data_IF_608279990180
#
_entry.id   IF_608279990180
#
_cell.length_a   1.000
_cell.length_b   1.000
_cell.length_c   1.000
_cell.angle_alpha   90.00
_cell.angle_beta   90.00
_cell.angle_gamma   90.00
#
_symmetry.space_group_name_H-M   'P 1'
#
loop_
_entity.id
_entity.type
_entity.pdbx_description
1 polymer ?
#
# COMPACT_ATOMS: atom_id res chain seq x y z
N UNK A 1 28.96 44.84 -58.82
CA UNK A 1 28.00 44.80 -57.81
C UNK A 1 27.24 45.77 -57.68
N UNK A 2 25.69 44.41 -57.59
CA UNK A 2 24.87 44.44 -57.30
C UNK A 2 24.42 44.86 -55.81
N UNK A 3 23.31 46.09 -56.11
CA UNK A 3 22.21 46.95 -54.72
C UNK A 3 21.34 45.66 -54.78
N UNK A 4 22.11 45.41 -52.96
CA UNK A 4 20.92 44.79 -52.31
C UNK A 4 20.22 45.06 -51.11
N UNK A 5 18.56 45.63 -50.94
CA UNK A 5 17.74 46.74 -50.18
C UNK A 5 18.18 45.58 -48.59
N UNK A 6 17.84 45.81 -47.62
CA UNK A 6 18.01 44.66 -46.48
C UNK A 6 17.30 45.61 -45.59
N UNK A 7 17.60 46.79 -45.36
CA UNK A 7 16.46 47.83 -44.23
C UNK A 7 16.12 48.77 -44.88
N UNK A 8 15.75 48.79 -45.79
CA UNK A 8 15.16 50.29 -46.58
C UNK A 8 14.28 49.37 -48.18
N UNK A 9 12.84 50.25 -47.77
CA UNK A 9 11.81 50.49 -48.66
C UNK A 9 11.83 51.28 -49.17
N UNK A 10 12.56 51.45 -51.17
CA UNK A 10 12.59 52.69 -51.90
C UNK A 10 10.89 52.12 -52.62
N UNK A 11 10.66 53.46 -52.92
CA UNK A 11 9.30 54.65 -53.32
C UNK A 11 9.39 53.90 -55.10
N UNK A 12 10.90 53.57 -55.94
CA UNK A 12 10.87 53.48 -56.89
C UNK A 12 11.21 51.34 -57.46
N UNK A 13 9.89 51.34 -58.14
CA UNK A 13 9.63 49.88 -58.55
C UNK A 13 10.89 49.45 -59.03
N UNK A 14 12.22 49.59 -59.53
CA UNK A 14 13.05 49.02 -59.96
C UNK A 14 13.95 47.70 -58.77
N UNK A 15 13.78 49.24 -57.51
CA UNK A 15 14.18 48.83 -56.40
C UNK A 15 13.69 48.18 -55.54
N UNK A 16 12.52 48.28 -55.54
CA UNK A 16 11.54 46.71 -55.09
C UNK A 16 11.75 45.38 -55.15
N UNK A 17 12.13 45.39 -56.55
CA UNK A 17 12.47 43.79 -57.10
C UNK A 17 13.72 43.78 -56.28
N UNK A 18 14.68 44.66 -55.76
CA UNK A 18 15.78 44.33 -55.28
C UNK A 18 15.84 44.35 -53.89
N UNK A 19 14.70 44.23 -53.34
CA UNK A 19 14.98 43.92 -51.51
C UNK A 19 14.97 42.49 -51.50
N UNK A 20 15.29 42.15 -50.28
CA UNK A 20 15.92 40.88 -49.42
C UNK A 20 14.24 40.45 -48.86
N UNK A 21 13.47 39.15 -49.24
CA UNK A 21 13.12 38.61 -48.70
C UNK A 21 13.53 38.80 -46.93
N UNK A 22 12.31 39.54 -45.78
CA UNK A 22 12.69 38.86 -44.59
C UNK A 22 12.85 37.55 -44.04
N UNK A 23 13.59 37.11 -43.63
CA UNK A 23 13.44 35.69 -42.95
C UNK A 23 12.42 35.48 -41.66
N UNK A 24 11.57 34.23 -42.06
CA UNK A 24 10.34 34.69 -41.35
C UNK A 24 10.87 33.62 -39.95
N UNK A 25 11.02 33.62 -38.59
CA UNK A 25 11.57 33.45 -37.39
C UNK A 25 11.29 31.62 -37.81
N UNK A 26 12.02 30.54 -37.70
CA UNK A 26 11.84 29.26 -37.12
C UNK A 26 10.36 28.85 -36.57
N UNK A 27 9.14 28.77 -36.51
CA UNK A 27 8.47 27.87 -35.58
C UNK A 27 8.68 27.75 -34.32
N UNK A 28 8.12 28.44 -33.60
CA UNK A 28 9.30 27.76 -32.02
C UNK A 28 7.79 26.48 -31.28
N UNK A 29 6.63 26.53 -31.82
CA UNK A 29 5.49 25.78 -31.84
C UNK A 29 6.24 24.21 -31.50
N UNK A 30 6.95 23.76 -32.43
CA UNK A 30 7.47 22.31 -31.80
C UNK A 30 8.56 21.91 -30.99
N UNK A 31 9.18 23.10 -30.74
CA UNK A 31 10.25 22.92 -29.30
C UNK A 31 9.65 23.56 -28.14
N UNK A 32 8.20 24.28 -28.18
CA UNK A 32 7.65 24.32 -27.12
C UNK A 32 7.05 23.25 -26.77
N UNK A 33 6.31 21.75 -27.69
CA UNK A 33 5.93 20.96 -27.25
C UNK A 33 6.86 19.92 -26.54
N UNK A 34 8.22 19.76 -27.41
CA UNK A 34 9.01 18.99 -27.09
C UNK A 34 9.43 19.33 -25.28
N UNK A 35 9.79 20.47 -25.09
CA UNK A 35 9.87 21.07 -23.92
C UNK A 35 8.45 21.13 -22.81
N UNK A 36 7.50 20.97 -23.58
CA UNK A 36 6.19 20.33 -22.36
C UNK A 36 6.92 19.13 -22.22
N UNK A 37 6.46 18.45 -22.99
CA UNK A 37 6.62 16.44 -23.20
C UNK A 37 7.65 16.09 -22.13
N UNK A 38 8.76 16.76 -22.34
CA UNK A 38 10.51 16.43 -21.59
C UNK A 38 10.18 17.23 -19.83
N UNK A 39 9.10 18.13 -19.82
CA UNK A 39 8.63 18.68 -18.42
C UNK A 39 7.67 17.96 -17.88
N UNK A 40 7.07 16.53 -18.24
CA UNK A 40 6.15 15.88 -17.89
C UNK A 40 6.96 14.62 -17.00
N UNK A 41 7.45 14.90 -15.51
CA UNK A 41 7.98 14.07 -14.68
C UNK A 41 7.31 13.15 -14.71
N UNK A 42 7.75 11.58 -14.69
CA UNK A 42 7.04 10.03 -14.40
C UNK A 42 7.02 10.33 -13.27
N UNK A 43 5.73 10.40 -12.17
CA UNK A 43 5.79 10.27 -11.10
C UNK A 43 5.91 8.85 -10.37
N UNK A 44 7.13 7.94 -10.90
CA UNK A 44 7.92 7.12 -10.21
C UNK A 44 7.91 7.76 -8.48
N UNK A 45 6.96 7.95 -7.61
CA UNK A 45 7.43 8.27 -6.50
C UNK A 45 7.12 6.95 -5.80
N UNK A 46 7.52 6.12 -6.03
CA UNK A 46 7.46 5.23 -5.06
C UNK A 46 7.41 5.73 -3.06
N UNK A 47 6.26 5.96 -2.55
CA UNK A 47 5.75 6.23 -1.58
C UNK A 47 6.92 5.81 -0.47
N UNK A 48 7.81 6.06 -0.40
CA UNK A 48 8.70 5.42 0.70
C UNK A 48 7.62 5.67 2.05
N UNK A 49 7.50 5.31 2.37
CA UNK A 49 6.08 5.66 3.63
C UNK A 49 6.75 6.34 4.75
N UNK A 50 6.70 7.06 5.11
CA UNK A 50 7.68 8.07 6.00
C UNK A 50 7.34 7.78 7.41
N UNK A 51 5.78 6.82 7.61
CA UNK A 51 5.83 6.41 9.34
C UNK A 51 6.44 5.11 9.37
N UNK A 52 7.49 4.86 8.33
CA UNK A 52 8.36 3.47 8.49
C UNK A 52 9.55 3.93 9.00
N UNK A 53 9.95 5.21 8.03
CA UNK A 53 11.58 5.84 8.53
C UNK A 53 11.45 6.51 9.95
N UNK A 54 10.03 6.79 10.81
CA UNK A 54 10.72 7.36 11.60
C UNK A 54 10.70 7.16 13.28
N UNK A 55 11.16 7.60 13.99
CA UNK A 55 12.15 7.08 15.30
C UNK A 55 10.75 6.22 16.17
N UNK A 56 10.86 4.96 16.11
CA UNK A 56 9.63 4.34 16.86
C UNK A 56 9.58 4.58 18.04
N UNK A 57 8.88 4.22 18.94
CA UNK A 57 8.56 5.07 20.46
C UNK A 57 9.82 3.97 20.97
N UNK A 58 10.27 4.62 22.21
CA UNK A 58 11.26 3.48 22.98
C UNK A 58 11.30 2.27 23.28
N UNK A 59 9.41 2.47 23.63
CA UNK A 59 8.81 0.95 23.93
C UNK A 59 8.35 -0.04 23.05
N UNK A 60 8.42 0.24 21.50
CA UNK A 60 7.89 -0.44 20.64
C UNK A 60 8.46 -1.77 20.81
N UNK A 61 10.06 -2.15 20.71
CA UNK A 61 10.47 -3.25 21.17
C UNK A 61 10.04 -3.85 22.29
N UNK A 62 10.11 -3.90 23.44
CA UNK A 62 9.69 -4.14 24.77
C UNK A 62 8.17 -4.81 24.42
N UNK A 63 7.15 -3.74 23.57
CA UNK A 63 5.90 -4.09 23.23
C UNK A 63 5.95 -5.44 22.17
N UNK A 64 7.00 -5.31 20.85
CA UNK A 64 6.84 -6.25 19.77
C UNK A 64 7.44 -8.14 20.94
N UNK A 65 8.41 -7.84 21.53
CA UNK A 65 8.99 -9.01 22.24
C UNK A 65 8.72 -9.68 23.41
N UNK A 66 7.46 -8.56 23.89
CA UNK A 66 6.69 -9.44 24.95
C UNK A 66 5.30 -9.84 24.29
N UNK A 67 5.06 -9.28 23.22
CA UNK A 67 3.75 -9.64 22.69
C UNK A 67 3.90 -10.93 21.73
N UNK A 68 5.26 -11.63 21.55
CA UNK A 68 5.47 -12.87 21.03
C UNK A 68 5.76 -14.20 22.23
N UNK A 69 6.13 -13.35 23.46
CA UNK A 69 6.01 -14.37 24.52
C UNK A 69 4.61 -14.52 25.25
N UNK A 70 3.73 -13.68 25.39
CA UNK A 70 2.16 -13.86 25.52
C UNK A 70 1.10 -14.57 24.57
N UNK A 71 1.60 -14.32 23.43
CA UNK A 71 0.63 -15.36 22.60
C UNK A 71 1.18 -16.32 22.52
N UNK A 72 2.57 -17.43 22.98
CA UNK A 72 2.70 -18.52 23.38
C UNK A 72 2.07 -18.96 24.80
N UNK A 73 2.13 -18.27 25.87
CA UNK A 73 1.14 -18.39 26.85
C UNK A 73 0.05 -18.86 26.82
N UNK A 74 -0.70 -17.68 25.99
CA UNK A 74 -1.82 -17.52 25.92
C UNK A 74 -2.73 -19.41 25.60
N UNK A 75 -2.00 -19.87 24.05
CA UNK A 75 -2.25 -20.60 23.68
C UNK A 75 -2.02 -21.78 24.46
N UNK A 76 -0.72 -22.19 25.20
CA UNK A 76 -0.70 -22.90 26.38
C UNK A 76 -2.22 -22.70 27.05
N UNK A 77 -2.39 -21.33 27.77
CA UNK A 77 -3.51 -21.28 28.87
C UNK A 77 -4.77 -22.24 28.27
N UNK A 78 -5.22 -21.36 26.87
CA UNK A 78 -6.32 -21.76 26.26
C UNK A 78 -6.48 -22.93 26.10
N UNK A 79 -5.11 -24.01 25.66
CA UNK A 79 -5.20 -25.62 25.61
C UNK A 79 -5.45 -25.80 26.96
N UNK A 80 -4.91 -25.40 28.27
CA UNK A 80 -5.59 -26.23 29.47
C UNK A 80 -6.15 -25.82 29.65
N UNK A 81 -7.16 -24.74 29.77
CA UNK A 81 -8.30 -24.27 30.11
C UNK A 81 -9.47 -25.54 29.08
N UNK A 82 -9.02 -25.49 27.98
CA UNK A 82 -10.03 -26.55 27.50
C UNK A 82 -9.47 -27.98 27.73
N UNK A 83 -8.19 -28.61 28.23
CA UNK A 83 -8.12 -29.26 29.27
C UNK A 83 -9.34 -29.91 30.07
N UNK A 84 -9.19 -28.87 31.16
CA UNK A 84 -10.13 -28.98 32.25
C UNK A 84 -11.35 -28.75 31.93
N UNK A 85 -11.83 -28.06 30.58
CA UNK A 85 -13.45 -28.06 30.82
C UNK A 85 -13.30 -29.89 30.04
N UNK A 86 -12.72 -30.28 29.21
CA UNK A 86 -12.90 -31.87 29.22
C UNK A 86 -13.11 -32.92 30.20
N UNK A 87 -12.33 -32.90 30.92
CA UNK A 87 -12.17 -33.27 32.36
C UNK A 87 -13.18 -33.13 33.10
N UNK A 88 -13.82 -31.80 33.64
CA UNK A 88 -14.70 -31.58 33.65
C UNK A 88 -15.94 -32.35 33.50
N UNK A 89 -16.15 -32.20 32.05
CA UNK A 89 -17.60 -32.63 31.09
C UNK A 89 -17.57 -34.23 31.44
N UNK A 90 -16.14 -34.95 30.73
CA UNK A 90 -15.98 -36.32 31.28
C UNK A 90 -16.53 -37.07 33.06
N UNK A 91 -16.05 -36.17 33.64
CA UNK A 91 -16.70 -36.32 35.03
C UNK A 91 -18.17 -36.55 35.32
N UNK A 92 -18.62 -35.34 34.58
CA UNK A 92 -20.36 -35.34 35.08
C UNK A 92 -20.82 -36.37 33.96
N UNK A 93 -20.27 -36.96 32.95
CA UNK A 93 -21.22 -38.16 32.03
C UNK A 93 -20.41 -39.44 33.17
N UNK A 94 -19.65 -39.41 33.51
CA UNK A 94 -19.40 -40.86 33.95
C UNK A 94 -20.20 -40.57 35.37
N UNK A 95 -20.33 -39.70 36.80
CA UNK A 95 -21.40 -39.73 37.37
C UNK A 95 -22.58 -39.61 36.77
N UNK A 96 -23.03 -39.17 35.73
CA UNK A 96 -24.26 -39.80 35.30
C UNK A 96 -24.76 -40.89 35.13
N UNK A 97 -23.70 -41.66 34.02
CA UNK A 97 -23.81 -42.95 33.71
C UNK A 97 -23.92 -43.67 35.22
N UNK A 98 -23.23 -43.85 35.93
CA UNK A 98 -23.15 -44.36 37.29
C UNK A 98 -24.68 -44.69 37.72
N UNK A 99 -25.04 -43.07 38.23
CA UNK A 99 -26.30 -42.68 38.50
C UNK A 99 -27.44 -43.67 37.75
N UNK A 100 -27.42 -43.31 36.50
CA UNK A 100 -28.61 -44.32 35.45
C UNK A 100 -28.12 -45.40 35.99
N UNK A 101 -27.44 -46.98 35.76
CA UNK A 101 -26.68 -47.50 35.71
C UNK A 101 -27.10 -48.49 37.39
N UNK A 102 -26.93 -47.63 38.26
CA UNK A 102 -27.93 -47.66 39.77
C UNK A 102 -29.35 -47.99 39.93
N UNK A 103 -30.04 -46.82 39.47
CA UNK A 103 -30.93 -46.62 39.01
C UNK A 103 -32.15 -47.91 38.26
N UNK A 104 -31.27 -48.79 37.23
CA UNK A 104 -31.67 -49.49 36.30
C UNK A 104 -31.75 -50.94 37.18
N UNK A 105 -30.22 -51.35 37.84
CA UNK A 105 -30.45 -51.93 38.91
C UNK A 105 -31.57 -52.47 39.76
N UNK A 106 -32.07 -51.32 40.40
CA UNK A 106 -32.88 -51.30 41.36
C UNK A 106 -34.03 -51.82 40.68
N UNK A 107 -34.39 -51.35 39.82
CA UNK A 107 -35.80 -51.98 38.67
C UNK A 107 -35.92 -53.07 38.07
N UNK A 108 -35.15 -54.22 38.15
CA UNK A 108 -34.71 -55.57 37.80
C UNK A 108 -34.89 -56.32 38.29
N UNK A 109 -34.57 -56.25 39.89
CA UNK A 109 -34.48 -57.40 40.46
C UNK A 109 -36.20 -57.50 41.79
N UNK A 110 -37.22 -56.81 40.84
CA UNK A 110 -38.68 -56.99 41.66
C UNK A 110 -39.43 -57.61 40.76
N UNK A 111 -39.39 -59.12 40.30
CA UNK A 111 -40.65 -59.77 39.64
C UNK A 111 -40.48 -61.53 40.29
#
# INVERSE_FOLDING_TARGET
>A
RELKLRNYEPEDEDLKKRKVPQAKPASVEDKVKEQLEAAKPEPIIDEVDLANLAPRKPDWDLKRDVAKKLEKLEKRTQRAIAELIRERLRGQEEELASAVGSAKQEGSDSD
#
